data_IF_394365739880
#
_entry.id   IF_394365739880
#
_cell.length_a   1.000
_cell.length_b   1.000
_cell.length_c   1.000
_cell.angle_alpha   90.00
_cell.angle_beta   90.00
_cell.angle_gamma   90.00
#
_symmetry.space_group_name_H-M   'P 1'
#
loop_
_entity.id
_entity.type
_entity.pdbx_description
1 polymer ?
#
# COMPACT_ATOMS: atom_id res chain seq x y z
N UNK A 1 16.41 -0.54 -9.84
CA UNK A 1 14.71 -1.15 -9.85
C UNK A 1 14.46 -1.80 -10.73
N UNK A 2 14.98 -1.55 -12.25
CA UNK A 2 14.01 -2.42 -13.27
C UNK A 2 13.90 -3.75 -13.06
N UNK A 3 15.39 -4.68 -12.51
CA UNK A 3 15.42 -5.95 -12.62
C UNK A 3 14.24 -6.94 -11.36
N UNK A 4 14.67 -5.65 -10.15
CA UNK A 4 13.31 -6.36 -9.38
C UNK A 4 11.82 -5.97 -9.69
N UNK A 5 11.16 -4.81 -10.51
CA UNK A 5 10.01 -4.43 -10.55
C UNK A 5 9.67 -5.40 -11.89
N UNK A 6 10.55 -5.85 -12.77
CA UNK A 6 10.70 -6.87 -13.81
C UNK A 6 9.79 -8.64 -13.39
N UNK A 7 11.09 -8.85 -12.53
CA UNK A 7 10.71 -9.79 -11.15
C UNK A 7 9.60 -9.85 -10.80
N UNK A 8 9.07 -8.57 -9.38
CA UNK A 8 7.89 -8.64 -8.95
C UNK A 8 6.63 -8.68 -10.35
N UNK A 9 6.27 -8.06 -11.33
CA UNK A 9 5.62 -7.96 -12.54
C UNK A 9 5.35 -9.21 -13.18
N UNK A 10 6.56 -10.43 -13.22
CA UNK A 10 6.38 -12.03 -13.48
C UNK A 10 5.63 -12.60 -12.06
N UNK A 11 6.22 -12.17 -11.22
CA UNK A 11 4.85 -12.67 -9.92
C UNK A 11 3.40 -12.77 -9.81
N UNK A 12 3.43 -11.18 -10.30
CA UNK A 12 2.04 -11.01 -10.33
C UNK A 12 1.18 -11.42 -11.26
N UNK A 13 2.06 -11.42 -12.97
CA UNK A 13 1.50 -12.37 -13.36
C UNK A 13 1.45 -13.54 -13.49
N UNK A 14 2.23 -14.25 -12.89
CA UNK A 14 2.01 -15.44 -12.12
C UNK A 14 0.92 -16.39 -11.58
N UNK A 15 0.78 -15.11 -10.54
CA UNK A 15 -0.11 -15.69 -9.46
C UNK A 15 -1.61 -15.59 -10.40
N UNK A 16 -2.08 -14.73 -11.02
CA UNK A 16 -3.52 -14.59 -11.51
C UNK A 16 -3.27 -15.66 -12.57
N UNK A 17 -2.30 -16.57 -13.48
CA UNK A 17 -2.24 -18.23 -14.37
C UNK A 17 -2.84 -19.16 -13.66
N UNK A 18 -1.71 -18.62 -12.16
CA UNK A 18 -1.64 -20.34 -11.33
C UNK A 18 -3.14 -20.09 -10.91
N UNK A 19 -4.03 -19.26 -10.22
CA UNK A 19 -5.46 -19.17 -9.47
C UNK A 19 -6.24 -19.95 -10.58
N UNK A 20 -6.21 -19.55 -11.70
CA UNK A 20 -6.79 -20.33 -12.72
C UNK A 20 -6.33 -21.42 -12.98
N UNK A 21 -5.50 -21.73 -13.76
CA UNK A 21 -4.77 -23.22 -13.92
C UNK A 21 -4.88 -24.50 -12.96
N UNK A 22 -5.07 -23.99 -12.04
CA UNK A 22 -4.56 -24.58 -10.70
C UNK A 22 -5.91 -24.75 -9.87
N UNK A 23 -7.30 -24.14 -9.95
CA UNK A 23 -8.05 -24.22 -9.33
C UNK A 23 -9.09 -25.54 -9.41
N UNK A 24 -8.90 -26.22 -10.45
CA UNK A 24 -9.36 -27.67 -10.77
C UNK A 24 -8.98 -28.67 -9.67
N UNK A 25 -7.45 -28.30 -8.86
CA UNK A 25 -7.65 -28.82 -8.11
C UNK A 25 -7.49 -28.69 -6.18
N UNK A 26 -8.31 -27.31 -6.53
CA UNK A 26 -9.18 -26.70 -5.16
C UNK A 26 -7.84 -26.05 -4.89
N UNK A 27 -6.60 -25.68 -5.41
CA UNK A 27 -5.79 -24.50 -5.11
C UNK A 27 -5.99 -23.02 -5.43
N UNK A 28 -5.69 -22.38 -4.45
CA UNK A 28 -6.28 -21.04 -4.38
C UNK A 28 -4.50 -20.23 -4.45
N UNK A 29 -4.63 -19.43 -5.53
CA UNK A 29 -3.28 -17.94 -5.66
C UNK A 29 -3.67 -16.98 -5.43
N UNK A 30 -2.78 -16.37 -4.27
CA UNK A 30 -3.19 -14.88 -3.79
C UNK A 30 -1.55 -13.84 -4.16
N UNK A 31 -1.49 -12.50 -4.20
CA UNK A 31 -0.45 -12.36 -4.02
C UNK A 31 -0.73 -10.83 -2.70
N UNK A 32 -0.10 -11.11 -1.99
CA UNK A 32 0.17 -9.53 -0.89
C UNK A 32 1.14 -8.61 -1.44
N UNK A 33 0.69 -7.41 -1.73
CA UNK A 33 1.69 -6.38 -2.03
C UNK A 33 1.41 -5.00 -0.64
N UNK A 34 2.87 -5.65 -0.06
CA UNK A 34 3.09 -4.91 0.96
C UNK A 34 3.73 -3.47 0.55
N UNK A 35 3.31 -2.32 1.65
CA UNK A 35 3.95 -1.11 1.77
C UNK A 35 5.33 -1.20 2.54
N UNK A 36 5.56 -0.09 3.50
CA UNK A 36 6.70 0.26 4.16
C UNK A 36 6.83 -1.19 5.61
N UNK A 37 7.43 -2.23 5.74
CA UNK A 37 7.50 -2.76 7.03
C UNK A 37 9.17 -3.03 7.20
N UNK A 38 9.77 -2.54 7.85
CA UNK A 38 10.85 -2.17 8.38
C UNK A 38 11.33 -3.32 9.27
N UNK A 39 12.94 -3.83 8.55
CA UNK A 39 13.14 -5.05 9.12
C UNK A 39 14.73 -4.26 10.00
N UNK A 40 15.14 -4.73 10.84
CA UNK A 40 16.63 -4.16 11.52
C UNK A 40 17.41 -4.23 10.26
N UNK A 41 17.97 -5.29 9.51
CA UNK A 41 18.32 -5.68 8.49
C UNK A 41 18.52 -4.85 7.54
N UNK A 42 17.54 -5.07 6.87
CA UNK A 42 17.17 -4.21 5.41
C UNK A 42 17.43 -2.54 5.87
N UNK A 43 16.93 -2.06 7.16
CA UNK A 43 16.65 -0.85 6.93
C UNK A 43 17.76 -0.45 7.55
N UNK A 44 18.71 -1.04 8.26
CA UNK A 44 20.39 -0.39 8.38
C UNK A 44 21.20 -0.38 6.68
N UNK A 45 20.54 -1.50 6.33
CA UNK A 45 21.00 -1.04 4.88
C UNK A 45 20.87 0.46 4.14
N UNK A 46 19.51 0.34 3.99
CA UNK A 46 18.86 1.19 2.88
C UNK A 46 18.89 2.47 3.41
N UNK A 47 19.24 2.93 4.83
CA UNK A 47 18.79 4.16 5.39
C UNK A 47 20.28 4.83 5.72
N UNK A 48 20.93 5.66 5.21
CA UNK A 48 22.25 6.06 5.69
C UNK A 48 21.54 6.84 7.21
N UNK A 49 22.72 6.74 8.23
CA UNK A 49 22.74 7.37 9.07
C UNK A 49 22.45 9.02 9.28
N UNK A 50 21.75 10.01 10.27
CA UNK A 50 21.94 11.10 10.23
C UNK A 50 20.60 11.77 9.21
N UNK A 51 19.94 10.76 8.12
CA UNK A 51 19.30 11.45 7.57
C UNK A 51 17.85 10.91 8.21
N UNK A 52 16.69 12.19 8.10
CA UNK A 52 15.28 11.73 8.82
C UNK A 52 14.73 11.30 7.35
N UNK A 53 14.96 10.00 6.90
CA UNK A 53 14.67 9.64 5.78
C UNK A 53 13.43 8.92 6.48
N UNK A 54 13.03 7.75 7.43
CA UNK A 54 12.21 7.43 8.31
C UNK A 54 10.72 8.37 8.11
N UNK A 55 11.26 9.62 9.48
CA UNK A 55 10.13 10.56 9.11
C UNK A 55 9.49 10.85 7.84
N UNK A 56 10.09 11.26 6.93
CA UNK A 56 9.58 11.54 5.53
C UNK A 56 8.93 9.91 4.54
N UNK A 57 9.21 9.19 5.30
CA UNK A 57 8.56 8.02 4.38
C UNK A 57 6.84 7.73 4.89
N UNK A 58 7.59 8.06 6.68
CA UNK A 58 6.25 7.66 7.30
C UNK A 58 4.99 9.33 7.20
N UNK A 59 5.20 10.05 6.70
CA UNK A 59 4.51 11.19 6.61
C UNK A 59 3.97 10.77 5.10
N UNK A 60 4.43 10.14 3.82
CA UNK A 60 3.92 9.43 2.95
C UNK A 60 2.60 8.68 2.91
N UNK A 61 3.23 7.78 4.19
CA UNK A 61 2.25 6.87 4.28
C UNK A 61 0.74 7.87 4.93
N UNK A 62 -0.58 7.41 4.46
CA UNK A 62 -2.06 7.99 4.84
C UNK A 62 -1.73 7.61 6.62
N UNK A 63 -1.69 6.76 6.97
CA UNK A 63 -1.45 6.43 8.24
C UNK A 63 -0.60 6.52 9.42
N UNK A 64 0.60 7.82 8.98
CA UNK A 64 1.39 8.16 9.34
C UNK A 64 2.57 7.11 10.48
N UNK A 65 2.51 5.76 10.17
CA UNK A 65 3.43 4.95 10.63
C UNK A 65 3.83 3.85 9.59
N UNK A 66 4.65 3.37 9.74
CA UNK A 66 4.83 1.54 9.02
C UNK A 66 3.60 0.40 9.24
N UNK A 67 3.81 -0.59 8.51
CA UNK A 67 3.13 -1.32 9.17
C UNK A 67 3.90 -2.57 10.18
N UNK A 68 3.31 -3.31 10.63
CA UNK A 68 3.95 -4.41 11.85
C UNK A 68 3.73 -5.55 11.07
N UNK A 69 4.81 -6.53 11.47
CA UNK A 69 5.07 -7.94 10.87
C UNK A 69 3.95 -8.54 11.06
N UNK A 70 3.67 -8.41 12.47
CA UNK A 70 2.21 -9.06 12.93
C UNK A 70 0.99 -8.49 12.07
N UNK A 71 0.64 -7.87 10.98
CA UNK A 71 -0.30 -6.93 10.39
C UNK A 71 -0.59 -7.79 9.23
N UNK A 72 0.98 -7.74 8.80
CA UNK A 72 1.16 -8.53 7.30
C UNK A 72 1.19 -10.41 7.90
N UNK A 73 1.33 -11.02 9.01
CA UNK A 73 1.22 -12.35 8.83
C UNK A 73 -0.29 -12.61 9.08
N UNK A 74 -1.14 -12.02 9.93
CA UNK A 74 -2.71 -12.08 10.22
C UNK A 74 -3.55 -11.67 8.81
N UNK A 75 -2.82 -11.11 7.49
CA UNK A 75 -3.25 -10.99 6.36
C UNK A 75 -2.54 -12.41 5.71
N UNK A 76 -1.69 -12.80 5.77
CA UNK A 76 -1.13 -13.78 5.21
C UNK A 76 -2.05 -15.35 5.86
N UNK A 77 -2.32 -15.29 6.56
CA UNK A 77 -3.04 -16.16 7.68
C UNK A 77 -4.40 -16.46 7.36
N UNK A 78 -5.10 -15.08 7.33
CA UNK A 78 -6.29 -14.82 6.52
C UNK A 78 -6.56 -15.85 5.00
N UNK A 79 -5.50 -15.24 3.99
CA UNK A 79 -5.55 -15.81 2.54
C UNK A 79 -5.38 -17.26 2.38
N UNK A 80 -4.18 -18.01 3.77
CA UNK A 80 -4.14 -19.29 3.32
C UNK A 80 -5.60 -20.05 4.04
N UNK A 81 -6.49 -19.61 4.75
CA UNK A 81 -7.08 -20.21 5.83
C UNK A 81 -8.64 -20.26 4.98
N UNK A 82 -9.59 -21.39 5.02
CA UNK A 82 -10.38 -21.58 4.63
C UNK A 82 -11.44 -20.70 4.81
N UNK A 83 -11.47 -19.43 5.54
CA UNK A 83 -12.42 -18.54 5.78
C UNK A 83 -12.18 -17.58 4.55
N UNK A 84 -10.73 -17.66 3.53
CA UNK A 84 -10.50 -16.81 2.33
C UNK A 84 -11.09 -17.96 1.14
N UNK A 85 -11.84 -19.32 1.10
CA UNK A 85 -11.81 -19.93 0.51
C UNK A 85 -12.54 -19.66 -1.29
N UNK A 86 -13.41 -18.11 -1.17
CA UNK A 86 -13.31 -17.70 -2.46
C UNK A 86 -12.33 -16.50 -3.29
N UNK A 87 -11.12 -16.27 -2.40
CA UNK A 87 -10.41 -15.50 -2.82
C UNK A 87 -9.04 -16.20 -3.48
N UNK A 88 -9.35 -15.49 -4.37
CA UNK A 88 -8.47 -16.45 -5.57
C UNK A 88 -7.92 -15.60 -6.49
N UNK A 89 -6.79 -15.64 -7.11
CA UNK A 89 -5.69 -14.79 -7.95
C UNK A 89 -5.84 -13.24 -7.78
N UNK A 90 -6.53 -12.85 -6.13
CA UNK A 90 -6.37 -11.46 -6.00
C UNK A 90 -4.77 -10.84 -5.58
N UNK A 91 -4.13 -9.69 -5.54
CA UNK A 91 -3.22 -9.02 -5.32
C UNK A 91 -3.78 -7.85 -4.04
N UNK A 92 -3.81 -8.17 -2.86
CA UNK A 92 -4.06 -7.19 -1.58
C UNK A 92 -3.06 -6.55 -1.18
N UNK A 93 -3.28 -5.57 -1.42
CA UNK A 93 -2.12 -4.25 -0.83
C UNK A 93 -2.51 -4.08 0.72
N UNK A 94 -1.53 -4.05 1.16
CA UNK A 94 -1.85 -3.53 2.93
C UNK A 94 -0.01 -2.44 3.03
N UNK A 95 -0.66 -1.38 2.82
CA UNK A 95 0.08 -0.34 2.88
C UNK A 95 0.10 1.14 3.72
N UNK A 96 -1.20 1.15 4.61
CA UNK A 96 -1.71 2.10 5.05
C UNK A 96 -2.18 3.53 4.16
N UNK A 97 -2.16 3.03 2.90
CA UNK A 97 -2.99 3.76 2.12
C UNK A 97 -1.94 4.63 1.04
N UNK A 98 -0.52 4.21 0.80
CA UNK A 98 0.85 4.97 0.55
C UNK A 98 0.35 4.76 -0.78
N UNK A 99 -0.30 3.70 -1.75
CA UNK A 99 -0.15 3.64 -3.17
C UNK A 99 -1.81 4.85 -3.06
N UNK A 100 -2.54 4.80 -2.79
CA UNK A 100 -3.76 5.38 -3.26
C UNK A 100 -3.04 6.94 -2.85
N UNK A 101 -2.69 7.47 -2.04
CA UNK A 101 -1.79 8.74 -1.92
C UNK A 101 -1.26 9.14 -3.04
N UNK A 102 -0.07 8.73 -3.33
CA UNK A 102 0.55 8.48 -4.47
C UNK A 102 -0.35 8.66 -5.90
N UNK A 103 -0.66 8.11 -5.97
CA UNK A 103 -1.67 8.39 -7.74
C UNK A 103 -2.82 9.29 -7.35
N UNK A 104 -3.17 9.74 -6.10
CA UNK A 104 -4.33 11.07 -6.06
C UNK A 104 -4.15 12.84 -6.38
N UNK A 105 -4.57 12.52 -7.87
CA UNK A 105 -4.30 13.90 -8.51
C UNK A 105 -4.64 15.41 -7.49
N UNK A 106 -5.28 14.97 -6.22
CA UNK A 106 -5.45 16.32 -5.33
C UNK A 106 -4.87 16.33 -3.89
N UNK A 107 -4.25 15.16 -3.74
CA UNK A 107 -3.54 14.62 -2.87
C UNK A 107 -2.59 16.11 -2.00
N UNK A 108 -2.07 16.79 -2.94
CA UNK A 108 -1.54 18.31 -2.48
C UNK A 108 -2.11 18.80 -1.56
N UNK A 109 -3.31 19.07 -1.74
CA UNK A 109 -4.65 20.11 -0.88
C UNK A 109 -4.33 19.30 -0.08
N UNK A 110 -4.01 18.05 0.74
CA UNK A 110 -4.03 17.97 2.18
C UNK A 110 -2.79 18.67 3.02
N UNK A 111 -2.17 19.10 2.27
CA UNK A 111 -0.81 20.18 2.97
C UNK A 111 -1.37 21.89 2.84
N UNK A 112 -2.24 21.93 2.41
CA UNK A 112 -3.63 23.37 2.66
C UNK A 112 -3.64 23.81 4.40
N UNK A 113 -3.73 24.72 4.98
CA UNK A 113 -3.70 25.06 6.17
C UNK A 113 -5.06 25.02 6.08
N UNK A 114 -6.38 24.52 7.74
CA UNK A 114 -7.12 24.18 7.70
C UNK A 114 -7.76 25.49 7.70
N UNK A 115 -6.87 26.90 7.72
CA UNK A 115 -7.92 28.40 7.80
C UNK A 115 -8.04 28.77 5.89
N UNK A 116 -6.97 27.82 5.45
CA UNK A 116 -7.25 28.05 3.68
C UNK A 116 -8.50 27.43 3.58
N UNK A 117 -8.95 26.45 3.96
CA UNK A 117 -10.22 25.46 3.46
C UNK A 117 -11.27 26.30 3.83
N UNK A 118 -11.04 26.97 5.31
CA UNK A 118 -12.28 28.12 5.77
C UNK A 118 -13.03 28.90 5.01
N UNK A 119 -11.46 29.72 4.41
CA UNK A 119 -11.69 30.90 3.79
C UNK A 119 -12.54 30.34 1.96
N UNK A 120 -11.83 29.41 1.46
CA UNK A 120 -12.30 28.86 0.42
C UNK A 120 -14.03 28.61 0.40
N UNK A 121 -14.01 28.03 1.24
CA UNK A 121 -15.31 27.57 1.81
C UNK A 121 -16.40 28.76 2.11
N UNK A 122 -15.66 30.01 2.61
CA UNK A 122 -16.51 31.32 2.69
C UNK A 122 -17.15 31.43 1.14
N UNK A 123 -16.07 32.13 0.60
CA UNK A 123 -16.04 32.47 -1.23
C UNK A 123 -17.05 31.51 -1.99
N UNK A 124 -17.09 30.18 -1.67
CA UNK A 124 -18.05 29.24 -2.96
C UNK A 124 -19.14 29.91 -2.21
N UNK A 125 -19.49 30.10 -1.15
CA UNK A 125 -21.27 30.67 -0.62
C UNK A 125 -21.69 31.85 -1.47
N UNK A 126 -20.53 32.67 -1.27
CA UNK A 126 -20.79 34.03 -2.10
C UNK A 126 -21.34 33.98 -3.56
N UNK A 127 -20.23 32.57 -4.41
CA UNK A 127 -20.08 32.70 -5.56
C UNK A 127 -21.87 32.31 -6.16
N UNK A 128 -22.18 31.36 -5.33
CA UNK A 128 -23.83 31.35 -5.66
C UNK A 128 -24.99 31.85 -5.75
N UNK A 129 -24.32 33.25 -5.32
CA UNK A 129 -25.49 34.21 -5.51
C UNK A 129 -24.99 35.09 -6.78
#
# INVERSE_FOLDING_TARGET
VIPSASAKAGVLAMTRSLAVERAKYNIRSNAIAPGPFPTEGAWKRLVPPGLNIEKKMKKRVPLKRFGEHIELANLASYLISDQAGYINGEVVTIDGGEWLKGAGQFNELDKLPKALWKTMQRLRKYSKK
#
